data_IF_782578281212
#
_entry.id   IF_782578281212
#
_cell.length_a   1.000
_cell.length_b   1.000
_cell.length_c   1.000
_cell.angle_alpha   90.00
_cell.angle_beta   90.00
_cell.angle_gamma   90.00
#
_symmetry.space_group_name_H-M   'P 1'
#
loop_
_entity.id
_entity.type
_entity.pdbx_description
1 polymer ?
#
# COMPACT_ATOMS: atom_id res chain seq x y z
N UNK A 1 -29.80 41.40 -12.39
CA UNK A 1 -28.11 41.78 -12.06
C UNK A 1 -28.21 40.71 -10.46
N UNK A 2 -27.29 40.02 -10.40
CA UNK A 2 -26.61 39.63 -9.72
C UNK A 2 -27.16 39.10 -8.16
N UNK A 3 -27.24 38.11 -7.51
CA UNK A 3 -26.21 37.18 -7.49
C UNK A 3 -26.77 36.18 -5.97
N UNK A 4 -26.96 34.58 -6.49
CA UNK A 4 -25.87 33.84 -6.05
C UNK A 4 -25.44 33.50 -4.83
N UNK A 5 -25.76 32.95 -3.89
CA UNK A 5 -25.79 31.55 -3.79
C UNK A 5 -26.40 30.70 -2.76
N UNK A 6 -26.92 29.58 -2.64
CA UNK A 6 -27.32 28.27 -1.60
C UNK A 6 -25.85 28.34 -0.75
N UNK A 7 -26.36 27.81 0.53
CA UNK A 7 -24.71 27.37 1.35
C UNK A 7 -25.90 26.53 2.39
N UNK A 8 -26.37 25.16 2.53
CA UNK A 8 -26.99 24.08 3.41
C UNK A 8 -25.46 24.61 4.54
N UNK A 9 -26.35 24.67 5.87
CA UNK A 9 -25.62 24.43 7.26
C UNK A 9 -25.78 22.87 7.50
N UNK A 10 -24.73 22.44 6.99
CA UNK A 10 -24.15 20.70 7.33
C UNK A 10 -24.04 20.93 8.31
N UNK A 11 -24.47 20.90 9.51
CA UNK A 11 -24.28 20.37 11.36
C UNK A 11 -24.23 18.85 11.27
N UNK A 12 -22.99 18.11 10.84
CA UNK A 12 -22.31 16.94 11.20
C UNK A 12 -22.74 16.86 12.36
N UNK A 13 -23.26 16.54 13.17
CA UNK A 13 -23.47 15.56 14.47
C UNK A 13 -22.51 14.31 15.11
N UNK A 14 -21.18 14.16 14.69
CA UNK A 14 -20.89 13.29 15.51
C UNK A 14 -21.44 12.82 17.03
N UNK A 15 -22.29 11.99 17.29
CA UNK A 15 -22.24 11.74 18.25
C UNK A 15 -22.02 9.72 19.11
N UNK A 16 -20.34 10.09 18.72
CA UNK A 16 -19.30 8.79 19.35
C UNK A 16 -18.41 9.87 19.72
N UNK A 17 -18.14 9.44 21.54
CA UNK A 17 -17.44 9.95 22.71
C UNK A 17 -15.50 8.86 22.34
N UNK A 18 -15.48 8.75 21.05
CA UNK A 18 -14.08 8.26 20.78
C UNK A 18 -13.59 10.06 20.18
N UNK A 19 -12.61 9.82 20.29
CA UNK A 19 -11.42 11.01 19.95
C UNK A 19 -11.00 10.94 18.68
N UNK A 20 -11.74 11.32 17.64
CA UNK A 20 -12.02 10.87 16.17
C UNK A 20 -10.85 11.89 15.58
N UNK A 21 -9.46 11.58 15.58
CA UNK A 21 -8.53 12.51 14.79
C UNK A 21 -9.36 12.67 12.93
N UNK A 22 -8.72 13.74 12.79
CA UNK A 22 -9.78 13.81 11.46
C UNK A 22 -8.82 12.90 10.18
N UNK A 23 -7.93 11.90 10.46
CA UNK A 23 -7.44 11.08 9.86
C UNK A 23 -8.39 9.52 9.45
N UNK A 24 -8.54 9.60 8.31
CA UNK A 24 -8.97 8.37 8.04
C UNK A 24 -7.85 7.12 7.53
N UNK A 25 -8.25 5.72 7.82
CA UNK A 25 -7.67 4.77 7.61
C UNK A 25 -7.50 4.17 6.37
N UNK A 26 -6.15 4.14 5.16
CA UNK A 26 -6.17 3.61 4.20
C UNK A 26 -5.36 2.63 3.87
N UNK A 27 -5.65 1.67 3.20
CA UNK A 27 -4.86 0.26 2.33
C UNK A 27 -4.43 1.13 1.74
N UNK A 28 -2.70 0.90 1.39
CA UNK A 28 -2.50 1.20 0.47
C UNK A 28 -1.58 0.43 -0.18
N UNK A 29 -1.94 0.34 -2.05
CA UNK A 29 -0.90 -1.02 -2.67
C UNK A 29 -0.79 -0.12 -3.78
N UNK A 30 1.40 -0.25 -3.77
CA UNK A 30 1.65 0.12 -5.34
C UNK A 30 2.26 -1.00 -5.59
N UNK A 31 2.21 -0.80 -6.98
CA UNK A 31 3.34 -1.70 -7.89
C UNK A 31 4.35 -0.68 -8.14
N UNK A 32 5.49 -1.58 -8.72
CA UNK A 32 6.80 -0.97 -9.12
C UNK A 32 7.74 -1.95 -9.07
N UNK A 33 9.08 -1.27 -8.69
CA UNK A 33 10.12 -2.36 -8.96
C UNK A 33 11.33 -1.74 -7.67
N UNK A 34 12.20 -2.58 -6.92
CA UNK A 34 12.78 -2.55 -6.09
C UNK A 34 14.80 -2.21 -6.33
N UNK A 35 14.75 -0.93 -6.75
CA UNK A 35 16.49 -0.44 -7.12
C UNK A 35 17.10 -0.62 -6.14
N UNK A 36 16.77 -1.02 -4.91
CA UNK A 36 17.98 -1.09 -4.04
C UNK A 36 17.53 -1.86 -2.78
N UNK A 37 18.26 -3.21 -2.53
CA UNK A 37 17.92 -4.59 -2.08
C UNK A 37 17.51 -4.06 -0.32
N UNK A 38 16.85 -4.33 0.48
CA UNK A 38 16.72 -3.40 1.52
C UNK A 38 16.56 -5.04 2.78
N UNK A 39 17.74 -5.31 3.29
CA UNK A 39 17.77 -6.61 4.30
C UNK A 39 17.18 -6.50 5.43
N UNK A 40 16.23 -5.01 5.97
CA UNK A 40 15.16 -5.27 6.70
C UNK A 40 14.15 -5.89 6.52
N UNK A 41 13.90 -6.00 5.62
CA UNK A 41 12.51 -6.25 4.73
C UNK A 41 12.33 -7.33 3.99
N UNK A 42 13.74 -7.84 3.53
CA UNK A 42 14.18 -9.04 2.89
C UNK A 42 13.72 -8.45 1.46
N UNK A 43 13.85 -7.60 0.91
CA UNK A 43 13.57 -7.17 -0.60
C UNK A 43 14.62 -7.40 -1.63
N UNK A 44 14.32 -7.92 -2.86
CA UNK A 44 14.83 -8.34 -3.63
C UNK A 44 15.04 -6.90 -4.66
N UNK A 45 16.34 -6.92 -5.72
CA UNK A 45 16.15 -5.96 -7.08
C UNK A 45 15.28 -6.91 -7.78
N UNK A 46 14.41 -6.17 -8.12
CA UNK A 46 12.88 -6.75 -9.21
C UNK A 46 11.80 -6.06 -9.19
N UNK A 47 10.68 -6.64 -9.96
CA UNK A 47 9.25 -6.33 -9.79
C UNK A 47 8.76 -6.82 -8.63
N UNK A 48 8.21 -5.35 -7.60
CA UNK A 48 7.35 -5.98 -6.53
C UNK A 48 6.09 -5.01 -6.17
N UNK A 49 5.35 -5.84 -5.54
CA UNK A 49 4.37 -4.97 -4.87
C UNK A 49 4.13 -4.18 -3.66
N UNK A 50 4.79 -2.95 -2.83
CA UNK A 50 4.56 -2.82 -1.48
C UNK A 50 3.13 -2.24 -1.38
N UNK A 51 2.79 -3.34 -0.22
CA UNK A 51 1.73 -2.86 0.34
C UNK A 51 1.77 -2.26 1.92
N UNK A 52 1.03 -1.09 2.19
CA UNK A 52 0.76 -0.45 3.88
C UNK A 52 -0.26 0.11 3.97
N UNK A 53 -0.52 0.11 5.27
CA UNK A 53 -1.87 0.91 5.78
C UNK A 53 -1.08 2.15 6.41
N UNK A 54 -2.17 3.24 6.30
CA UNK A 54 -1.50 4.59 6.49
C UNK A 54 -3.10 5.07 7.30
N UNK A 55 -2.63 6.00 7.97
CA UNK A 55 -3.57 7.49 8.74
C UNK A 55 -3.16 8.67 7.69
N UNK A 56 -4.20 9.22 7.67
CA UNK A 56 -4.35 10.16 6.15
C UNK A 56 -5.45 10.82 6.35
N UNK A 57 -5.33 12.48 5.88
CA UNK A 57 -6.58 13.31 5.71
C UNK A 57 -7.68 12.74 5.09
N UNK A 58 -6.67 12.47 3.36
CA UNK A 58 -7.13 12.59 2.06
C UNK A 58 -6.16 10.92 1.33
N UNK A 59 -6.52 10.84 0.11
CA UNK A 59 -6.09 9.56 -0.23
C UNK A 59 -4.86 10.02 -1.24
N UNK A 60 -4.40 11.17 -1.48
CA UNK A 60 -3.59 12.08 -2.38
C UNK A 60 -2.64 11.99 -1.15
N UNK A 61 -2.93 12.73 0.30
CA UNK A 61 -1.93 11.95 1.41
C UNK A 61 -1.18 10.78 1.56
N UNK A 62 -1.90 10.04 1.42
CA UNK A 62 -2.05 8.71 1.60
C UNK A 62 -0.68 8.67 0.70
N UNK A 63 -1.12 8.86 -0.79
CA UNK A 63 -0.32 8.44 -1.92
C UNK A 63 0.67 9.12 -1.77
N UNK A 64 1.06 10.09 -1.19
CA UNK A 64 2.51 10.67 -1.01
C UNK A 64 2.90 9.96 -0.10
N UNK A 65 2.32 9.47 1.44
CA UNK A 65 3.82 8.84 2.30
C UNK A 65 3.94 7.41 1.36
N UNK A 66 3.05 6.48 0.39
CA UNK A 66 3.75 5.33 0.01
C UNK A 66 4.78 5.88 -1.11
N UNK A 67 4.87 6.59 -1.44
CA UNK A 67 6.01 7.38 -2.72
C UNK A 67 7.35 7.37 -1.86
N UNK A 68 7.08 8.24 -0.55
CA UNK A 68 7.53 8.80 0.09
C UNK A 68 9.06 7.83 1.08
N UNK A 69 7.57 6.59 1.49
CA UNK A 69 8.46 5.15 2.73
C UNK A 69 9.01 4.49 1.22
N UNK A 70 8.22 4.32 0.24
CA UNK A 70 8.90 3.44 -0.98
C UNK A 70 10.50 3.74 -1.20
N UNK A 71 10.43 5.01 -1.22
CA UNK A 71 11.73 5.85 -1.90
C UNK A 71 13.19 5.36 -0.83
N UNK A 72 12.46 5.52 0.33
CA UNK A 72 13.34 5.88 1.36
C UNK A 72 13.89 4.01 1.52
N UNK A 73 13.09 3.07 1.11
CA UNK A 73 12.91 1.49 1.29
C UNK A 73 13.62 0.98 -0.07
N UNK A 74 14.66 1.84 -1.00
CA UNK A 74 15.13 0.81 -2.08
C UNK A 74 13.43 0.77 -3.36
N UNK A 75 12.58 1.19 -2.99
CA UNK A 75 11.55 1.40 -3.72
C UNK A 75 11.14 2.21 -4.83
N UNK A 76 10.79 2.02 -5.71
CA UNK A 76 10.37 3.03 -7.11
C UNK A 76 9.22 2.63 -7.09
N UNK A 77 8.01 3.35 -7.03
CA UNK A 77 6.96 2.74 -7.66
C UNK A 77 6.61 3.61 -8.75
N UNK A 78 6.65 2.77 -9.91
CA UNK A 78 6.02 2.69 -10.75
C UNK A 78 4.89 1.92 -12.40
N UNK A 79 4.45 2.07 -11.12
CA UNK A 79 2.98 1.31 -11.44
C UNK A 79 1.74 1.46 -10.72
N UNK A 80 0.61 0.90 -11.18
CA UNK A 80 -0.73 1.46 -10.60
C UNK A 80 -0.37 1.51 -8.70
N UNK A 81 -1.07 2.76 -8.37
CA UNK A 81 -1.15 3.27 -6.57
C UNK A 81 -2.64 2.75 -6.77
N UNK A 82 -3.22 1.42 -5.56
CA UNK A 82 -4.52 1.42 -5.62
C UNK A 82 -4.60 1.84 -3.77
N UNK A 83 -5.48 2.82 -3.59
CA UNK A 83 -5.92 3.70 -2.56
C UNK A 83 -7.55 2.71 -1.83
N UNK A 84 -7.73 2.22 -0.86
CA UNK A 84 -8.24 1.54 -0.55
C UNK A 84 -8.91 2.23 1.18
N UNK A 85 -10.13 2.46 1.53
CA UNK A 85 -10.58 3.35 2.43
C UNK A 85 -10.85 1.97 3.11
N UNK A 86 -10.35 1.26 4.35
CA UNK A 86 -10.91 0.28 4.82
C UNK A 86 -10.92 0.51 6.71
N UNK A 87 -11.57 -0.57 7.32
CA UNK A 87 -11.68 -0.41 8.96
C UNK A 87 -10.22 -0.48 9.28
N UNK A 88 -10.01 0.33 10.43
CA UNK A 88 -8.78 0.68 11.21
C UNK A 88 -8.64 -0.59 11.85
N UNK A 89 -7.46 -0.74 11.96
CA UNK A 89 -7.35 -2.36 13.51
C UNK A 89 -6.55 -1.66 14.25
N UNK A 90 -5.66 -0.26 13.97
CA UNK A 90 -4.84 0.19 14.86
C UNK A 90 -6.02 1.77 15.09
N UNK A 91 -5.90 2.54 16.49
CA UNK A 91 -6.23 3.64 16.77
C UNK A 91 -5.82 4.72 15.78
N UNK A 92 -6.66 5.37 15.26
CA UNK A 92 -5.35 6.87 14.87
C UNK A 92 -4.89 7.45 15.86
N UNK A 93 -3.35 7.90 15.73
CA UNK A 93 -3.05 8.71 16.15
C UNK A 93 -2.84 10.15 15.80
N UNK A 94 -1.96 11.55 16.85
CA UNK A 94 -2.43 12.80 16.31
C UNK A 94 -1.37 12.92 15.08
N UNK A 95 -0.78 12.38 14.90
CA UNK A 95 -0.34 12.63 13.51
C UNK A 95 -0.77 11.50 11.86
N UNK A 96 -0.48 11.72 11.08
CA UNK A 96 -0.54 10.72 10.02
C UNK A 96 0.31 9.48 9.58
N UNK A 97 0.26 8.87 9.92
CA UNK A 97 1.30 7.57 9.99
C UNK A 97 1.01 6.40 9.29
N UNK A 98 2.55 5.54 9.09
CA UNK A 98 2.24 4.63 8.29
C UNK A 98 2.73 3.57 8.94
N UNK A 99 1.92 2.30 8.96
CA UNK A 99 1.93 0.49 9.54
C UNK A 99 1.92 -0.42 8.51
N UNK A 100 2.42 -1.89 8.89
CA UNK A 100 1.98 -2.69 8.59
C UNK A 100 2.65 -2.99 7.24
N UNK A 101 3.73 -2.90 6.88
CA UNK A 101 4.41 -2.31 5.22
C UNK A 101 4.71 -4.06 5.04
N UNK A 102 4.53 -4.24 4.21
CA UNK A 102 4.34 -5.24 3.40
C UNK A 102 5.22 -5.51 2.14
N UNK A 103 5.93 -6.22 1.40
CA UNK A 103 6.59 -6.34 0.18
C UNK A 103 6.43 -7.92 0.03
N UNK A 104 6.11 -7.71 -1.25
CA UNK A 104 5.66 -8.99 -1.73
C UNK A 104 6.07 -9.04 -3.71
N UNK A 105 7.21 -10.10 -3.58
CA UNK A 105 8.37 -10.16 -4.75
C UNK A 105 7.08 -11.14 -5.88
N UNK A 106 7.13 -10.50 -7.17
CA UNK A 106 6.89 -11.51 -7.99
C UNK A 106 7.61 -12.04 -8.49
N UNK A 107 8.95 -12.76 -7.90
CA UNK A 107 9.80 -13.67 -8.48
C UNK A 107 9.38 -14.95 -7.36
N UNK A 108 8.40 -14.67 -6.49
CA UNK A 108 8.28 -16.01 -5.38
C UNK A 108 6.94 -16.26 -5.96
N UNK A 109 6.16 -15.93 -7.34
CA UNK A 109 5.25 -16.07 -7.48
C UNK A 109 5.56 -17.51 -8.85
N UNK A 110 6.79 -17.00 -9.05
CA UNK A 110 7.11 -17.62 -10.26
C UNK A 110 7.92 -19.26 -10.42
N UNK A 111 8.06 -19.67 -9.07
CA UNK A 111 8.81 -21.07 -8.90
C UNK A 111 8.04 -22.36 -8.26
N UNK A 112 6.68 -22.19 -9.25
CA UNK A 112 5.52 -23.55 -8.96
C UNK A 112 5.17 -23.75 -10.17
N UNK A 113 6.29 -23.69 -11.29
CA UNK A 113 5.75 -24.03 -12.83
C UNK A 113 7.10 -24.69 -13.44
N UNK A 114 8.44 -25.26 -12.92
CA UNK A 114 9.40 -25.66 -13.45
C UNK A 114 9.56 -26.98 -12.61
N UNK A 115 9.09 -27.81 -12.26
CA UNK A 115 9.56 -29.67 -12.47
C UNK A 115 9.11 -29.53 -14.14
N UNK A 116 10.71 -29.72 -14.66
CA UNK A 116 10.66 -30.21 -15.30
C UNK A 116 10.33 -32.19 -15.10
N UNK A 117 8.94 -32.65 -15.75
CA UNK A 117 8.89 -33.90 -15.33
C UNK A 117 10.43 -34.71 -16.60
N UNK A 118 11.30 -35.20 -15.74
CA UNK A 118 11.96 -35.74 -16.94
C UNK A 118 11.78 -37.28 -17.46
N UNK A 119 11.17 -36.87 -18.68
CA UNK A 119 10.51 -38.06 -19.93
C UNK A 119 12.38 -38.63 -19.89
N UNK A 120 12.46 -39.43 -18.65
CA UNK A 120 12.59 -41.21 -19.15
C UNK A 120 13.80 -41.42 -19.96
N UNK A 121 15.21 -40.94 -19.53
CA UNK A 121 16.53 -42.15 -19.86
C UNK A 121 16.16 -43.22 -19.40
N UNK A 122 15.85 -44.42 -19.62
CA UNK A 122 15.81 -45.72 -18.95
C UNK A 122 16.56 -46.61 -20.07
N UNK A 123 17.84 -46.57 -19.62
CA UNK A 123 18.68 -47.07 -19.93
C UNK A 123 18.86 -48.29 -19.52
N UNK A 124 18.35 -49.37 -20.20
CA UNK A 124 18.14 -50.77 -19.77
C UNK A 124 19.70 -51.50 -20.53
N UNK A 125 20.12 -52.02 -19.63
CA UNK A 125 21.43 -52.99 -19.41
C UNK A 125 21.38 -54.60 -20.24
#
# INVERSE_FOLDING_TARGET
>A
MENQSAGLALRFKSRHGLRMTEFTHFTLIADGHVFEPNENYGTEIGACIMGMKVWAEDAEQAADMIVQIGKRLGFKVDGELQVYQTEPEIAAEDQPFGYDVQFTSYADMVDEDDDEDDIGNATIH
#
